data_IF_465052045589
#
_entry.id   IF_465052045589
#
_cell.length_a   1.000
_cell.length_b   1.000
_cell.length_c   1.000
_cell.angle_alpha   90.00
_cell.angle_beta   90.00
_cell.angle_gamma   90.00
#
_symmetry.space_group_name_H-M   'P 1'
#
loop_
_entity.id
_entity.type
_entity.pdbx_description
1 polymer ?
#
# COMPACT_ATOMS: atom_id res chain seq x y z
N UNK A 1 -18.33 -9.13 -9.63
CA UNK A 1 -18.60 -8.82 -8.43
C UNK A 1 -17.77 -7.77 -7.91
N UNK A 2 -17.88 -6.13 -7.32
CA UNK A 2 -16.51 -5.43 -8.04
C UNK A 2 -16.28 -4.92 -6.36
N UNK A 3 -15.39 -4.62 -5.78
CA UNK A 3 -14.27 -4.58 -4.88
C UNK A 3 -14.10 -2.92 -4.51
N UNK A 4 -14.04 -2.50 -3.64
CA UNK A 4 -13.93 -1.19 -3.52
C UNK A 4 -12.94 -0.98 -2.04
N UNK A 5 -11.89 -0.54 -2.71
CA UNK A 5 -10.48 -0.29 -1.69
C UNK A 5 -10.34 1.40 -1.21
N UNK A 6 -10.24 1.78 0.24
CA UNK A 6 -10.26 3.02 0.60
C UNK A 6 -9.90 2.89 1.93
N UNK A 7 -8.52 3.73 2.14
CA UNK A 7 -8.46 3.83 3.28
C UNK A 7 -9.52 4.74 4.47
N UNK A 8 -9.62 3.69 5.22
CA UNK A 8 -10.82 5.01 6.61
C UNK A 8 -10.06 3.93 7.98
N UNK A 9 -10.76 5.11 9.09
CA UNK A 9 -10.26 4.78 10.05
C UNK A 9 -11.44 4.37 10.83
N UNK A 10 -11.09 3.02 11.67
CA UNK A 10 -12.19 2.91 13.27
C UNK A 10 -12.23 3.64 13.78
N UNK A 11 -13.63 4.31 13.74
CA UNK A 11 -13.81 4.95 15.11
C UNK A 11 -13.50 4.53 16.56
N UNK A 12 -13.29 5.38 17.10
CA UNK A 12 -13.41 5.01 18.96
C UNK A 12 -14.77 4.17 19.45
N UNK A 13 -15.55 4.57 18.95
CA UNK A 13 -17.20 3.61 19.24
C UNK A 13 -17.08 2.10 18.44
N UNK A 14 -15.67 2.01 17.70
CA UNK A 14 -15.64 0.67 16.71
C UNK A 14 -16.34 0.60 15.63
N UNK A 15 -16.67 1.68 15.09
CA UNK A 15 -17.68 1.80 13.69
C UNK A 15 -16.57 2.01 12.84
N UNK A 16 -16.78 1.50 11.60
CA UNK A 16 -16.03 1.76 9.83
C UNK A 16 -17.13 3.14 9.73
N UNK A 17 -16.43 3.97 9.26
CA UNK A 17 -17.12 5.13 8.26
C UNK A 17 -17.23 4.78 7.24
N UNK A 18 -17.73 5.14 6.46
CA UNK A 18 -18.15 5.10 4.97
C UNK A 18 -17.71 6.70 4.27
N UNK A 19 -16.47 7.08 3.42
CA UNK A 19 -16.58 7.71 3.00
C UNK A 19 -17.96 8.15 1.94
N UNK A 20 -18.15 9.63 2.12
CA UNK A 20 -19.41 10.15 1.00
C UNK A 20 -19.56 9.65 -0.92
N UNK A 21 -18.49 9.59 -1.21
CA UNK A 21 -18.69 9.21 -2.48
C UNK A 21 -18.85 7.45 -2.71
N UNK A 22 -18.47 6.88 -1.72
CA UNK A 22 -18.76 5.61 -1.64
C UNK A 22 -19.92 5.18 -0.92
N UNK A 23 -20.74 5.95 -0.25
CA UNK A 23 -21.43 6.09 -0.08
C UNK A 23 -23.07 6.27 -0.94
N UNK A 24 -22.78 7.00 -2.32
CA UNK A 24 -23.56 6.81 -3.61
C UNK A 24 -23.56 6.04 -4.10
N UNK A 25 -22.61 5.19 -4.40
CA UNK A 25 -21.95 3.82 -5.08
C UNK A 25 -22.45 2.57 -4.73
N UNK A 26 -22.77 2.34 -3.21
CA UNK A 26 -23.03 1.28 -2.55
C UNK A 26 -24.50 1.47 -3.07
N UNK A 27 -25.15 -0.16 -3.33
CA UNK A 27 -26.65 0.03 -3.62
C UNK A 27 -27.25 -0.39 -1.92
N UNK A 28 -28.19 0.52 -1.79
CA UNK A 28 -29.21 0.84 -0.59
C UNK A 28 -29.44 -0.96 -0.34
N UNK A 29 -29.50 -1.16 0.84
CA UNK A 29 -30.67 -2.35 1.59
C UNK A 29 -29.73 -3.52 0.96
N UNK A 30 -29.42 -3.93 0.47
CA UNK A 30 -28.45 -4.97 0.31
C UNK A 30 -27.16 -5.66 1.35
N UNK A 31 -27.24 -7.40 1.36
CA UNK A 31 -26.39 -7.34 1.77
C UNK A 31 -24.79 -7.82 1.20
N UNK A 32 -23.66 -6.93 1.39
CA UNK A 32 -22.67 -7.15 0.96
C UNK A 32 -21.61 -7.64 1.42
N UNK A 33 -20.66 -8.24 1.59
CA UNK A 33 -19.43 -8.99 2.22
C UNK A 33 -18.56 -7.87 2.37
N UNK A 34 -17.78 -7.49 3.58
CA UNK A 34 -16.98 -6.67 4.48
C UNK A 34 -15.59 -7.38 3.96
N UNK A 35 -14.47 -7.06 3.74
CA UNK A 35 -12.82 -7.62 4.15
C UNK A 35 -12.01 -6.12 4.79
N UNK A 36 -11.89 -6.35 5.86
CA UNK A 36 -11.27 -5.31 6.47
C UNK A 36 -9.18 -5.60 6.76
N UNK A 37 -8.75 -4.88 6.36
CA UNK A 37 -6.74 -5.05 5.90
C UNK A 37 -6.96 -4.07 7.12
N UNK A 38 -5.95 -4.57 7.93
CA UNK A 38 -5.29 -4.08 9.61
C UNK A 38 -3.99 -4.55 9.09
N UNK A 39 -3.35 -3.00 8.84
CA UNK A 39 -1.73 -3.38 8.89
C UNK A 39 -1.37 -3.11 10.25
N UNK A 40 -0.85 -4.47 10.35
CA UNK A 40 0.03 -5.10 11.90
C UNK A 40 1.15 -4.12 11.57
N UNK A 41 1.72 -4.02 13.42
CA UNK A 41 2.89 -3.40 13.41
C UNK A 41 4.23 -3.89 12.77
N UNK A 42 4.12 -4.91 12.43
CA UNK A 42 5.10 -5.74 11.71
C UNK A 42 5.01 -5.98 9.87
N UNK A 43 3.99 -5.74 9.63
CA UNK A 43 3.70 -5.20 7.83
C UNK A 43 4.49 -3.49 7.95
N UNK A 44 4.47 -2.80 8.82
CA UNK A 44 5.07 -1.66 8.91
C UNK A 44 6.40 -1.66 8.97
N UNK A 45 6.75 -2.79 9.64
CA UNK A 45 8.43 -2.71 9.97
C UNK A 45 9.02 -3.74 9.16
N UNK A 46 8.35 -4.58 8.26
CA UNK A 46 9.24 -5.34 7.05
C UNK A 46 9.05 -4.59 5.97
N UNK A 47 8.18 -3.79 5.65
CA UNK A 47 7.95 -2.64 4.51
C UNK A 47 9.12 -1.78 4.82
N UNK A 48 9.49 -1.71 5.72
CA UNK A 48 10.85 -0.47 5.90
C UNK A 48 11.59 -1.70 5.95
N UNK A 49 12.01 -3.00 6.39
CA UNK A 49 13.14 -3.92 5.75
C UNK A 49 13.38 -3.98 4.51
N UNK A 50 12.49 -4.17 3.80
CA UNK A 50 11.93 -4.39 2.33
C UNK A 50 12.75 -3.11 1.61
N UNK A 51 12.27 -2.23 1.81
CA UNK A 51 12.87 -0.89 1.77
C UNK A 51 14.40 -0.57 1.58
N UNK A 52 14.53 -0.84 2.68
CA UNK A 52 16.28 -0.95 3.18
C UNK A 52 17.14 -1.29 2.04
N UNK A 53 16.43 -2.48 2.30
CA UNK A 53 17.38 -3.96 1.26
C UNK A 53 17.74 -3.80 -0.51
N UNK A 54 16.38 -2.99 -0.49
CA UNK A 54 16.41 -2.69 -1.72
C UNK A 54 17.41 -1.52 -2.20
N UNK A 55 16.97 -0.62 -1.33
CA UNK A 55 17.75 0.10 -1.76
C UNK A 55 19.42 0.13 -2.09
N UNK A 56 19.89 -0.47 -0.52
CA UNK A 56 21.04 -1.21 -0.20
C UNK A 56 21.69 -2.01 -1.67
N UNK A 57 20.86 -2.83 -1.96
CA UNK A 57 21.40 -3.55 -3.33
C UNK A 57 21.54 -3.36 -4.19
N UNK A 58 20.63 -2.56 -5.20
CA UNK A 58 20.32 -1.20 -5.87
C UNK A 58 21.43 -0.83 -6.11
N UNK A 59 22.21 0.37 -4.41
CA UNK A 59 23.19 0.61 -5.11
C UNK A 59 24.34 0.06 -4.93
N UNK A 60 24.39 -0.92 -4.25
CA UNK A 60 25.38 -1.99 -4.36
C UNK A 60 25.68 -2.69 -5.95
N UNK A 61 24.49 -2.59 -7.15
CA UNK A 61 25.05 -3.55 -8.37
C UNK A 61 25.01 -1.81 -9.14
N UNK A 62 25.19 -0.55 -8.34
CA UNK A 62 26.09 0.04 -9.42
C UNK A 62 27.71 -0.23 -9.12
N UNK A 63 28.30 -0.72 -9.64
CA UNK A 63 29.59 -0.70 -9.77
C UNK A 63 29.98 0.19 -10.79
N UNK A 64 31.40 1.29 -10.95
CA UNK A 64 32.12 2.17 -11.84
C UNK A 64 31.93 1.55 -12.92
N UNK A 65 32.12 0.31 -13.13
CA UNK A 65 32.87 -0.36 -13.96
C UNK A 65 31.45 -0.91 -14.89
N UNK A 66 30.14 -0.49 -14.64
CA UNK A 66 28.81 -0.69 -15.39
C UNK A 66 28.62 0.50 -16.42
N UNK A 67 29.23 1.68 -15.82
CA UNK A 67 29.31 2.91 -16.82
C UNK A 67 29.86 2.53 -18.18
N UNK A 68 29.83 1.47 -18.99
CA UNK A 68 30.01 1.39 -19.98
C UNK A 68 30.00 2.36 -21.16
N UNK A 69 28.69 3.24 -20.87
CA UNK A 69 28.17 4.30 -21.99
C UNK A 69 28.41 5.65 -21.61
N UNK A 70 28.99 5.82 -20.29
CA UNK A 70 29.67 6.83 -19.70
C UNK A 70 30.27 7.97 -20.20
N UNK A 71 31.52 6.86 -21.28
CA UNK A 71 32.68 7.13 -21.82
C UNK A 71 32.19 7.34 -23.34
N UNK A 72 31.38 8.20 -23.59
CA UNK A 72 30.91 8.83 -25.41
C UNK A 72 30.49 10.34 -25.11
N UNK A 73 31.50 10.76 -24.98
CA UNK A 73 31.62 12.47 -25.12
C UNK A 73 32.94 12.76 -25.84
#
# INVERSE_FOLDING_TARGET
>A
MKAYEFPTKISSEGTLEIPTPVKEILPRGEIVRVILLVQEPEDLYEQKQWATLTAKEFFAGYVESDSIYDETK
#
